data_IF_420305525819
#
_entry.id   IF_420305525819
#
_cell.length_a   1.000
_cell.length_b   1.000
_cell.length_c   1.000
_cell.angle_alpha   90.00
_cell.angle_beta   90.00
_cell.angle_gamma   90.00
#
_symmetry.space_group_name_H-M   'P 1'
#
loop_
_entity.id
_entity.type
_entity.pdbx_description
1 polymer ?
#
# COMPACT_ATOMS: atom_id res chain seq x y z
N UNK A 1 24.12 21.32 42.84
CA UNK A 1 24.11 21.66 41.55
C UNK A 1 23.51 20.27 40.85
N UNK A 2 22.21 19.94 40.51
CA UNK A 2 21.69 18.68 39.74
C UNK A 2 22.40 18.93 37.93
N UNK A 3 22.77 17.72 37.70
CA UNK A 3 22.43 17.87 36.51
C UNK A 3 21.63 17.53 35.71
N UNK A 4 20.98 17.74 35.21
CA UNK A 4 19.77 17.65 34.26
C UNK A 4 20.53 16.88 33.23
N UNK A 5 19.77 15.73 33.30
CA UNK A 5 19.92 14.55 32.14
C UNK A 5 19.09 14.94 31.12
N UNK A 6 19.60 15.71 29.98
CA UNK A 6 18.80 16.04 28.73
C UNK A 6 18.90 14.50 28.70
N UNK A 7 17.85 13.81 28.42
CA UNK A 7 17.56 12.43 27.74
C UNK A 7 17.21 13.13 26.34
N UNK A 8 17.63 12.60 25.10
CA UNK A 8 17.66 13.18 24.00
C UNK A 8 16.55 12.33 23.53
N UNK A 9 15.28 12.08 23.39
CA UNK A 9 14.35 11.20 23.01
C UNK A 9 14.05 11.48 21.29
N UNK A 10 15.35 11.54 21.09
CA UNK A 10 15.44 11.38 19.53
C UNK A 10 15.19 9.95 19.09
N UNK A 11 14.00 10.12 18.13
CA UNK A 11 13.45 8.26 17.70
C UNK A 11 14.75 7.71 17.30
N UNK A 12 14.59 6.95 18.09
CA UNK A 12 15.54 5.28 17.89
C UNK A 12 14.54 4.32 17.80
N UNK A 13 14.12 4.38 15.84
CA UNK A 13 13.65 3.51 14.99
C UNK A 13 14.16 1.88 15.64
N UNK A 14 13.51 1.39 16.10
CA UNK A 14 13.42 0.12 16.35
C UNK A 14 13.59 -0.55 15.48
N UNK A 15 15.01 -1.46 15.36
CA UNK A 15 14.77 -2.50 14.14
C UNK A 15 14.05 -3.50 13.78
N UNK A 16 13.55 -3.78 14.98
CA UNK A 16 12.46 -4.93 15.33
C UNK A 16 11.23 -4.28 14.61
N UNK A 17 10.69 -3.10 14.79
CA UNK A 17 9.37 -2.53 14.37
C UNK A 17 9.71 -1.74 12.37
N UNK A 18 10.89 -1.88 12.30
CA UNK A 18 11.18 -1.84 11.02
C UNK A 18 10.95 -3.18 10.23
N UNK A 19 11.76 -3.89 10.84
CA UNK A 19 11.68 -5.81 10.51
C UNK A 19 10.19 -5.86 10.45
N UNK A 20 9.40 -5.77 11.55
CA UNK A 20 7.78 -6.04 11.67
C UNK A 20 7.26 -5.52 10.58
N UNK A 21 7.44 -3.68 10.23
CA UNK A 21 6.69 -3.32 8.72
C UNK A 21 6.83 -3.68 7.63
N UNK A 22 8.46 -4.23 7.81
CA UNK A 22 8.49 -4.83 6.32
C UNK A 22 7.56 -6.59 6.04
N UNK A 23 7.83 -7.41 7.28
CA UNK A 23 6.93 -8.27 7.14
C UNK A 23 5.40 -7.92 6.68
N UNK A 24 5.08 -7.14 7.63
CA UNK A 24 4.03 -6.47 7.25
C UNK A 24 3.19 -6.08 5.73
N UNK A 25 3.62 -5.30 5.11
CA UNK A 25 4.44 -5.28 3.99
C UNK A 25 4.44 -6.11 2.96
N UNK A 26 5.09 -7.04 3.07
CA UNK A 26 5.19 -8.52 1.87
C UNK A 26 4.30 -8.97 2.16
N UNK A 27 3.74 -9.53 3.65
CA UNK A 27 2.05 -9.91 3.34
C UNK A 27 1.13 -9.10 3.02
N UNK A 28 0.26 -8.23 3.13
CA UNK A 28 -0.35 -7.15 2.52
C UNK A 28 0.10 -7.23 0.81
N UNK A 29 1.55 -7.38 0.00
CA UNK A 29 1.76 -7.14 -1.05
C UNK A 29 1.19 -8.74 -1.99
N UNK A 30 1.19 -9.73 -1.32
CA UNK A 30 1.19 -10.81 -1.71
C UNK A 30 -0.32 -11.34 -1.63
N UNK A 31 -1.25 -10.04 -0.79
CA UNK A 31 -2.75 -10.37 -0.65
C UNK A 31 -3.34 -9.67 -1.83
N UNK A 32 -2.89 -8.43 -2.09
CA UNK A 32 -2.96 -7.44 -2.89
C UNK A 32 -2.65 -8.53 -4.42
N UNK A 33 -1.00 -8.74 -4.53
CA UNK A 33 -0.65 -9.67 -5.74
C UNK A 33 -2.08 -10.86 -5.93
N UNK A 34 -1.97 -11.65 -5.25
CA UNK A 34 -3.00 -12.70 -5.46
C UNK A 34 -4.82 -12.25 -5.77
N UNK A 35 -4.81 -10.92 -4.71
CA UNK A 35 -6.50 -9.97 -5.35
C UNK A 35 -5.98 -10.21 -7.43
N UNK A 36 -4.74 -8.82 -7.22
CA UNK A 36 -4.83 -9.01 -8.88
C UNK A 36 -4.61 -10.15 -9.76
N UNK A 37 -4.09 -11.23 -9.63
CA UNK A 37 -4.27 -12.36 -10.69
C UNK A 37 -5.34 -12.98 -10.27
N UNK A 38 -6.44 -13.17 -9.46
CA UNK A 38 -7.95 -13.88 -9.26
C UNK A 38 -8.51 -12.61 -10.22
N UNK A 39 -8.31 -11.00 -10.08
CA UNK A 39 -9.42 -10.19 -10.83
C UNK A 39 -8.51 -10.42 -12.59
N UNK A 40 -7.58 -10.87 -12.56
CA UNK A 40 -6.72 -10.50 -14.36
C UNK A 40 -7.55 -12.03 -14.91
N UNK A 41 -8.00 -13.11 -14.19
CA UNK A 41 -7.98 -14.09 -14.89
C UNK A 41 -9.53 -14.11 -14.93
N UNK A 42 -10.58 -14.11 -13.87
CA UNK A 42 -11.80 -13.98 -13.82
C UNK A 42 -12.74 -12.56 -14.01
N UNK A 43 -12.34 -11.63 -13.41
CA UNK A 43 -12.74 -10.45 -13.24
C UNK A 43 -13.53 -9.68 -14.24
N UNK A 44 -14.51 -8.90 -13.93
CA UNK A 44 -15.35 -8.78 -14.95
C UNK A 44 -15.17 -6.78 -15.37
N UNK A 45 -13.84 -6.50 -15.28
CA UNK A 45 -13.38 -5.71 -16.18
C UNK A 45 -12.07 -5.72 -16.83
N UNK A 46 -11.84 -6.25 -17.72
CA UNK A 46 -10.34 -7.20 -18.40
C UNK A 46 -9.42 -5.51 -18.90
N UNK A 47 -10.48 -4.29 -19.09
CA UNK A 47 -9.49 -3.24 -19.17
C UNK A 47 -9.24 -2.60 -18.25
N UNK A 48 -9.24 -2.91 -16.92
CA UNK A 48 -9.11 -2.11 -16.21
C UNK A 48 -7.67 -3.14 -14.65
N UNK A 49 -6.78 -3.02 -14.93
CA UNK A 49 -6.01 -3.69 -14.41
C UNK A 49 -4.63 -2.55 -13.75
N UNK A 50 -4.77 -2.12 -12.40
CA UNK A 50 -3.95 -1.31 -11.62
C UNK A 50 -2.58 -1.00 -12.48
N UNK A 51 -2.45 -2.68 -12.28
CA UNK A 51 -0.88 -2.71 -12.37
C UNK A 51 0.10 -2.34 -13.51
N UNK A 52 -1.03 -2.75 -14.93
CA UNK A 52 -0.83 -2.75 -16.27
C UNK A 52 -0.39 -0.86 -16.32
N UNK A 53 -1.95 -0.38 -15.92
CA UNK A 53 -1.84 0.92 -15.24
C UNK A 53 -0.11 1.65 -14.84
N UNK A 54 0.36 1.14 -14.02
CA UNK A 54 0.96 2.03 -13.81
C UNK A 54 2.84 1.20 -14.19
N UNK A 55 2.50 0.29 -14.58
CA UNK A 55 3.21 -0.16 -15.81
C UNK A 55 3.76 0.64 -17.04
N UNK A 56 2.59 0.77 -17.66
CA UNK A 56 2.50 1.85 -18.70
C UNK A 56 3.17 3.49 -18.53
N UNK A 57 2.25 3.76 -16.99
CA UNK A 57 3.28 4.69 -16.47
C UNK A 57 5.21 4.71 -16.42
N UNK A 58 5.41 3.95 -16.02
CA UNK A 58 6.56 3.14 -15.43
C UNK A 58 7.35 3.53 -16.69
N UNK A 59 7.15 2.39 -18.18
CA UNK A 59 7.82 2.57 -19.02
C UNK A 59 7.61 4.13 -20.08
N UNK A 60 6.59 4.67 -19.68
CA UNK A 60 6.41 6.36 -20.43
C UNK A 60 7.89 6.54 -19.89
N UNK A 61 8.13 6.67 -18.44
CA UNK A 61 9.30 7.52 -17.81
C UNK A 61 10.55 6.78 -17.95
N UNK A 62 10.64 5.45 -18.30
CA UNK A 62 12.01 5.03 -18.69
C UNK A 62 12.41 4.72 -20.27
N UNK A 63 11.09 5.32 -21.30
CA UNK A 63 12.08 4.60 -22.04
C UNK A 63 12.07 3.11 -22.99
N UNK A 64 12.06 2.36 -21.52
CA UNK A 64 12.61 0.95 -21.84
C UNK A 64 11.40 -0.07 -21.32
N UNK A 65 10.82 -1.04 -22.60
CA UNK A 65 9.77 -1.92 -22.17
C UNK A 65 10.55 -2.77 -21.59
N UNK A 66 9.90 -3.03 -20.24
CA UNK A 66 10.21 -3.77 -19.04
C UNK A 66 9.57 -4.77 -19.19
N UNK A 67 10.11 -6.34 -19.10
CA UNK A 67 9.47 -7.64 -19.16
C UNK A 67 8.08 -7.41 -18.05
N UNK A 68 6.99 -7.82 -18.60
CA UNK A 68 5.50 -8.07 -17.80
C UNK A 68 5.94 -8.32 -15.85
N UNK A 69 6.95 -9.54 -15.96
CA UNK A 69 7.38 -9.87 -14.54
C UNK A 69 8.46 -9.24 -13.58
N UNK A 70 9.32 -8.61 -14.23
CA UNK A 70 9.87 -7.43 -14.05
C UNK A 70 9.12 -6.31 -13.55
N UNK A 71 8.40 -6.15 -14.45
CA UNK A 71 7.52 -4.88 -13.63
C UNK A 71 6.97 -5.25 -12.98
N UNK A 72 6.02 -5.95 -12.31
CA UNK A 72 5.34 -6.56 -11.64
C UNK A 72 6.40 -6.83 -10.06
N UNK A 73 7.46 -8.01 -10.46
CA UNK A 73 8.08 -7.31 -9.06
C UNK A 73 8.54 -6.61 -8.79
N UNK A 74 8.88 -5.18 -9.48
CA UNK A 74 9.25 -3.81 -8.82
C UNK A 74 7.79 -3.20 -8.22
N UNK A 75 7.03 -3.30 -8.78
CA UNK A 75 5.43 -2.76 -7.56
C UNK A 75 5.17 -3.61 -6.78
N UNK A 76 5.64 -4.93 -7.12
CA UNK A 76 5.33 -6.08 -5.83
C UNK A 76 6.69 -5.71 -4.61
N UNK A 77 7.84 -5.40 -5.12
CA UNK A 77 8.72 -4.84 -3.79
C UNK A 77 8.48 -3.75 -3.22
N UNK A 78 8.21 -2.71 -4.36
CA UNK A 78 7.90 -1.67 -3.80
C UNK A 78 6.84 -1.54 -2.61
N UNK A 79 5.22 -1.98 -2.88
CA UNK A 79 4.40 -2.76 -2.34
C UNK A 79 4.90 -2.98 -0.71
N UNK A 80 6.12 -3.90 -1.39
CA UNK A 80 6.23 -4.92 0.03
C UNK A 80 7.12 -3.92 0.66
N UNK A 81 8.27 -2.79 0.49
CA UNK A 81 8.79 -1.89 0.69
C UNK A 81 8.99 -0.63 1.37
N UNK A 82 8.65 -0.07 0.52
CA UNK A 82 8.24 1.13 0.43
C UNK A 82 6.77 1.58 1.08
N UNK A 83 5.97 1.04 1.03
CA UNK A 83 4.55 1.12 1.36
C UNK A 83 4.39 0.33 2.82
N UNK A 84 4.95 -0.73 2.85
CA UNK A 84 5.36 -0.90 4.26
C UNK A 84 6.09 -0.16 5.09
N UNK A 85 7.15 -0.32 5.43
CA UNK A 85 7.86 1.15 5.61
C UNK A 85 7.14 2.24 6.00
N UNK A 86 6.20 3.03 4.90
CA UNK A 86 5.45 3.99 5.51
C UNK A 86 4.36 4.02 6.14
N UNK A 87 3.89 2.79 5.75
CA UNK A 87 2.83 2.05 6.76
C UNK A 87 3.37 2.31 8.25
N UNK A 88 4.42 1.70 8.79
CA UNK A 88 4.93 1.52 9.49
C UNK A 88 5.42 2.67 10.39
N UNK A 89 5.35 3.84 9.73
CA UNK A 89 5.78 4.94 9.71
C UNK A 89 4.75 5.74 10.59
N UNK A 90 3.64 5.64 9.62
CA UNK A 90 2.50 6.33 9.39
C UNK A 90 1.19 5.68 11.03
N UNK A 91 1.82 4.27 11.54
CA UNK A 91 0.74 3.16 12.42
C UNK A 91 0.32 4.11 13.47
N UNK A 92 1.40 4.85 14.07
CA UNK A 92 1.13 5.33 15.52
C UNK A 92 0.11 7.07 15.16
N UNK A 93 0.24 7.81 13.91
CA UNK A 93 -0.62 8.76 13.39
C UNK A 93 -2.14 8.12 13.19
N UNK A 94 -2.36 7.05 12.97
CA UNK A 94 -3.42 6.61 12.36
C UNK A 94 -4.51 6.60 13.26
N UNK A 95 -6.00 6.86 12.84
CA UNK A 95 -6.81 7.28 14.01
C UNK A 95 -7.58 5.77 14.42
N UNK A 96 -7.72 5.42 15.82
CA UNK A 96 -8.57 4.38 15.97
C UNK A 96 -7.96 3.27 16.92
N UNK A 97 -8.26 2.99 17.46
CA UNK A 97 -7.78 1.88 18.62
C UNK A 97 -7.68 0.55 17.98
N UNK A 98 -9.04 0.10 17.16
CA UNK A 98 -8.29 -1.24 16.47
C UNK A 98 -7.48 -1.24 15.92
N UNK A 99 -6.86 -2.31 15.16
CA UNK A 99 -5.83 -2.36 14.04
C UNK A 99 -6.60 -2.30 13.02
N UNK A 100 -7.48 -2.96 12.63
CA UNK A 100 -8.45 -2.80 11.24
C UNK A 100 -8.72 -1.55 11.09
N UNK A 101 -9.21 -0.90 11.68
CA UNK A 101 -10.06 0.73 11.51
C UNK A 101 -8.04 1.57 10.91
N UNK A 102 -7.36 1.22 11.23
CA UNK A 102 -6.03 1.54 10.71
C UNK A 102 -5.76 1.57 9.28
N UNK A 103 -6.09 0.16 9.37
CA UNK A 103 -6.09 -0.28 7.67
C UNK A 103 -7.04 0.18 6.87
N UNK A 104 -7.91 0.10 7.47
CA UNK A 104 -8.99 1.11 6.49
C UNK A 104 -8.78 2.55 6.14
N UNK A 105 -8.30 2.91 7.13
CA UNK A 105 -8.28 4.42 7.29
C UNK A 105 -7.27 4.95 5.87
N UNK A 106 -6.00 3.66 6.07
CA UNK A 106 -5.13 3.88 5.23
C UNK A 106 -5.24 3.27 4.17
N UNK A 107 -5.92 2.03 3.86
CA UNK A 107 -6.22 2.21 2.58
C UNK A 107 -7.34 3.38 1.79
N UNK A 108 -8.23 4.02 2.55
CA UNK A 108 -9.07 5.16 1.90
C UNK A 108 -8.42 6.47 1.91
N UNK A 109 -7.28 6.43 2.63
CA UNK A 109 -6.58 7.65 2.00
C UNK A 109 -5.37 7.37 0.72
N UNK A 110 -5.20 6.29 0.63
CA UNK A 110 -4.35 5.61 -0.64
C UNK A 110 -5.42 5.61 -1.67
N UNK A 111 -6.49 5.36 -1.38
CA UNK A 111 -7.62 5.30 -2.58
C UNK A 111 -7.80 6.55 -3.15
N UNK A 112 -8.61 7.63 -2.00
CA UNK A 112 -8.14 8.99 -3.00
C UNK A 112 -7.25 9.30 -3.65
N UNK A 113 -5.93 9.14 -2.91
CA UNK A 113 -4.77 9.35 -3.59
C UNK A 113 -4.49 8.90 -4.95
N UNK A 114 -4.67 7.72 -5.05
CA UNK A 114 -4.65 6.47 -6.21
C UNK A 114 -6.13 7.62 -7.42
N UNK A 115 -6.64 7.51 -7.01
CA UNK A 115 -8.29 8.14 -7.77
C UNK A 115 -8.24 9.32 -7.95
N UNK A 116 -7.38 10.57 -7.41
CA UNK A 116 -7.77 11.60 -7.38
C UNK A 116 -6.61 12.47 -7.76
N UNK A 117 -5.27 12.13 -7.53
CA UNK A 117 -3.61 12.34 -8.05
C UNK A 117 -3.58 10.95 -9.48
N UNK A 118 -3.24 10.22 -9.10
CA UNK A 118 -2.53 8.89 -9.65
C UNK A 118 -2.87 8.86 -11.47
N UNK A 119 -4.93 8.79 -11.28
CA UNK A 119 -5.36 7.98 -12.82
C UNK A 119 -5.70 9.36 -13.42
N UNK A 120 -5.39 10.72 -12.96
CA UNK A 120 -5.54 11.85 -13.55
C UNK A 120 -3.66 12.11 -14.16
N UNK A 121 -3.12 11.51 -13.85
CA UNK A 121 -1.28 11.99 -14.46
C UNK A 121 -1.17 11.32 -15.05
N UNK A 122 -2.06 9.15 -15.18
CA UNK A 122 -1.93 8.40 -16.63
C UNK A 122 -3.11 8.65 -17.56
N UNK A 123 -2.93 9.72 -17.97
CA UNK A 123 -4.92 10.28 -18.25
C UNK A 123 -5.66 8.95 -18.37
N UNK A 124 -6.22 8.67 -17.43
CA UNK A 124 -7.41 7.88 -16.92
C UNK A 124 -8.28 8.93 -16.36
N UNK A 125 -8.21 10.08 -16.22
CA UNK A 125 -9.52 10.34 -15.74
C UNK A 125 -9.38 10.20 -14.03
N UNK A 126 -10.11 11.38 -13.30
CA UNK A 126 -10.16 11.08 -11.77
C UNK A 126 -11.17 9.98 -11.68
N UNK A 127 -10.79 8.56 -10.45
CA UNK A 127 -11.46 7.53 -10.41
C UNK A 127 -11.57 6.45 -11.53
N UNK A 128 -10.59 6.78 -12.75
CA UNK A 128 -10.67 6.38 -14.14
C UNK A 128 -12.01 6.28 -14.28
N UNK A 129 -12.38 7.47 -14.54
CA UNK A 129 -14.00 7.57 -15.45
C UNK A 129 -13.71 7.68 -16.45
N UNK A 130 -12.21 7.98 -17.19
CA UNK A 130 -12.32 7.66 -18.60
C UNK A 130 -12.86 6.89 -19.64
N UNK A 131 -12.59 5.30 -18.59
CA UNK A 131 -12.73 4.34 -18.90
C UNK A 131 -14.07 4.26 -19.59
N UNK A 132 -14.84 4.62 -19.13
CA UNK A 132 -16.67 4.51 -19.81
C UNK A 132 -16.91 3.77 -19.34
N UNK A 133 -16.23 3.02 -17.88
CA UNK A 133 -17.31 1.70 -16.98
C UNK A 133 -17.57 2.04 -15.69
N UNK A 134 -17.78 3.66 -15.77
CA UNK A 134 -18.71 3.66 -14.79
C UNK A 134 -17.77 3.98 -13.27
N UNK A 135 -18.69 3.62 -12.36
CA UNK A 135 -17.70 3.94 -10.63
C UNK A 135 -17.30 2.29 -9.96
N UNK A 136 -17.02 1.32 -10.99
CA UNK A 136 -16.35 -0.21 -11.46
C UNK A 136 -15.06 -0.23 -10.76
N UNK A 137 -13.97 0.71 -11.40
CA UNK A 137 -12.91 1.12 -11.42
C UNK A 137 -12.18 1.09 -10.21
N UNK A 138 -13.06 2.06 -9.81
CA UNK A 138 -12.74 2.69 -8.55
C UNK A 138 -12.58 2.12 -7.28
N UNK A 139 -14.04 1.20 -7.05
CA UNK A 139 -14.71 0.51 -6.13
C UNK A 139 -14.13 -0.73 -6.02
N UNK A 140 -13.61 -1.79 -7.33
CA UNK A 140 -12.62 -2.55 -6.98
C UNK A 140 -10.97 -1.60 -6.98
N UNK A 141 -10.42 -0.91 -6.74
CA UNK A 141 -9.12 -0.73 -6.23
C UNK A 141 -9.41 -0.77 -5.13
N UNK A 142 -10.81 0.17 -4.75
CA UNK A 142 -11.07 0.43 -3.22
C UNK A 142 -11.00 -1.02 -2.59
N UNK A 143 -11.31 -2.03 -2.95
CA UNK A 143 -11.43 -3.66 -2.45
C UNK A 143 -10.07 -4.31 -2.34
N UNK A 144 -9.43 -3.78 -3.55
CA UNK A 144 -7.62 -4.11 -3.75
C UNK A 144 -6.88 -3.52 -2.59
N UNK A 145 -7.24 -2.02 -2.31
CA UNK A 145 -6.63 -1.00 -1.18
C UNK A 145 -6.54 -1.80 -0.02
N UNK A 146 -8.24 -1.73 0.42
CA UNK A 146 -8.41 -2.36 2.25
C UNK A 146 -8.14 -3.78 2.15
N UNK A 147 -8.05 -4.91 1.59
CA UNK A 147 -7.54 -5.83 1.46
C UNK A 147 -6.05 -5.44 1.78
N UNK A 148 -5.42 -4.62 0.73
CA UNK A 148 -3.84 -4.69 1.58
C UNK A 148 -3.57 -4.08 2.43
N UNK A 149 -4.10 -2.90 3.11
CA UNK A 149 -3.95 -2.25 4.09
C UNK A 149 -3.97 -2.73 5.46
N UNK A 150 -5.53 -3.39 5.69
CA UNK A 150 -5.66 -4.24 6.44
C UNK A 150 -5.18 -5.56 7.26
N UNK A 151 -4.91 -6.16 5.98
CA UNK A 151 -3.79 -7.29 5.76
C UNK A 151 -2.27 -7.11 6.67
N UNK A 152 -1.76 -5.88 5.91
CA UNK A 152 -0.58 -5.12 6.77
C UNK A 152 -1.00 -4.56 8.33
N UNK A 153 -2.14 -3.95 8.29
CA UNK A 153 -2.36 -3.44 9.74
C UNK A 153 -2.77 -4.68 11.04
N UNK A 154 -3.10 -5.60 10.42
CA UNK A 154 -3.17 -7.00 11.05
C UNK A 154 -2.16 -7.65 11.89
N UNK A 155 -1.55 -7.27 10.38
CA UNK A 155 0.16 -8.34 10.77
C UNK A 155 1.07 -7.37 11.33
N UNK A 156 1.13 -5.94 11.25
CA UNK A 156 1.92 -5.38 12.07
C UNK A 156 1.99 -4.94 13.65
N UNK A 157 0.42 -5.27 13.44
CA UNK A 157 0.08 -5.03 14.94
C UNK A 157 0.53 -6.66 15.56
N UNK A 158 0.11 -7.65 15.30
CA UNK A 158 0.35 -8.72 15.80
C UNK A 158 1.98 -8.64 16.12
N UNK A 159 2.71 -8.77 15.08
CA UNK A 159 4.21 -9.05 15.13
C UNK A 159 4.38 -8.09 16.67
N UNK A 160 4.45 -6.24 16.63
CA UNK A 160 4.54 -5.47 17.02
C UNK A 160 4.33 -6.64 18.64
N UNK A 161 2.75 -6.97 19.05
CA UNK A 161 2.50 -7.35 20.63
C UNK A 161 3.26 -8.70 20.61
N UNK A 162 3.86 -9.31 19.85
CA UNK A 162 5.08 -10.34 20.69
C UNK A 162 5.84 -9.81 21.36
N UNK A 163 6.74 -8.84 20.43
CA UNK A 163 7.56 -8.19 20.56
C UNK A 163 7.99 -7.13 21.89
N UNK A 164 6.97 -6.52 21.91
CA UNK A 164 6.66 -5.09 22.92
C UNK A 164 5.07 -5.52 23.49
N UNK A 165 4.84 -6.86 24.43
CA UNK A 165 3.89 -6.89 24.95
C UNK A 165 3.43 -5.63 25.97
N UNK A 166 2.61 -5.35 26.08
CA UNK A 166 1.84 -3.33 26.39
C UNK A 166 1.25 -4.27 28.22
#
# INVERSE_FOLDING_TARGET
MRAVAVTGAGARISLTRIRNSLIAGLCGASVHSLLVLVHGKSGPLPEFNPNDDIQRGLSWLTGTEMHPGVAWLLVFVNGAMIWGFVFGQAYRFLPGKKPWRKGVFFGVCAWIAMGLVFFPLVDRGIFAVKLGLGMAPAILLLVMLLAYSVTMSLVYHLLNSWSDPV
#
